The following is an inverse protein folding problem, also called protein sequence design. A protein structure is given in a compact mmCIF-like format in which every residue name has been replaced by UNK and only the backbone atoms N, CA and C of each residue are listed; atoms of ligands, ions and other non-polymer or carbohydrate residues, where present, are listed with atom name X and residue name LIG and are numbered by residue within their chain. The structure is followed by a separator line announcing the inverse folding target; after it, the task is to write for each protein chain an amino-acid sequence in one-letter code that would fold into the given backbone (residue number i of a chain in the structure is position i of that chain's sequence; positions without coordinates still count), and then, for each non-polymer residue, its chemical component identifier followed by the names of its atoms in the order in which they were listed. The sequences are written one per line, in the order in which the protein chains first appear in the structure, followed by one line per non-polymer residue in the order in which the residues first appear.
data_IF_990056453567
#
_entry.id   IF_990056453567
#
_cell.length_a   1.000
_cell.length_b   1.000
_cell.length_c   1.000
_cell.angle_alpha   90.00
_cell.angle_beta   90.00
_cell.angle_gamma   90.00
#
_symmetry.space_group_name_H-M   'P 1'
#
loop_
_entity.id
_entity.type
_entity.pdbx_description
1 polymer ?
#
# COMPACT_ATOMS: atom_id res chain seq x y z
N UNK A 1 3.62 -17.77 -1.88
CA UNK A 1 3.59 -18.30 -2.60
C UNK A 1 3.68 -17.94 -4.10
N UNK A 2 2.12 -18.50 -4.37
CA UNK A 2 1.23 -18.65 -5.85
C UNK A 2 1.47 -16.68 -6.40
N UNK A 3 1.29 -15.69 -5.64
CA UNK A 3 0.86 -14.29 -6.03
C UNK A 3 2.08 -13.82 -6.78
N UNK A 4 3.59 -14.22 -6.16
CA UNK A 4 4.82 -13.99 -6.47
C UNK A 4 5.33 -14.93 -7.75
N UNK A 5 5.06 -16.10 -7.75
CA UNK A 5 5.36 -16.96 -8.40
C UNK A 5 4.89 -16.47 -10.01
N UNK A 6 3.16 -15.79 -10.46
CA UNK A 6 2.67 -15.54 -11.41
C UNK A 6 3.00 -14.15 -11.99
N UNK A 7 3.17 -13.29 -11.03
CA UNK A 7 3.96 -11.68 -10.84
C UNK A 7 5.36 -11.99 -11.97
N UNK A 8 5.67 -12.71 -10.77
CA UNK A 8 7.35 -13.09 -12.09
C UNK A 8 7.11 -13.38 -12.68
N UNK A 9 6.46 -14.29 -13.16
CA UNK A 9 6.00 -14.84 -14.69
C UNK A 9 5.81 -14.01 -15.34
N UNK A 10 4.66 -13.33 -15.07
CA UNK A 10 3.90 -12.62 -16.24
C UNK A 10 4.81 -10.74 -16.40
N UNK A 11 5.66 -10.84 -15.40
CA UNK A 11 5.83 -9.23 -15.14
C UNK A 11 7.65 -8.80 -15.01
N UNK A 12 8.45 -10.30 -14.98
CA UNK A 12 9.45 -10.44 -14.37
C UNK A 12 10.96 -9.36 -15.75
N UNK A 13 10.30 -9.54 -16.94
CA UNK A 13 11.03 -9.04 -17.90
C UNK A 13 10.72 -7.62 -17.82
N UNK A 14 9.67 -6.96 -17.63
CA UNK A 14 9.54 -5.43 -17.47
C UNK A 14 9.67 -4.88 -16.10
N UNK A 15 9.57 -5.29 -15.09
CA UNK A 15 9.57 -4.74 -13.71
C UNK A 15 10.92 -5.53 -12.80
N UNK A 16 11.60 -4.80 -12.51
CA UNK A 16 12.07 -5.40 -11.03
C UNK A 16 11.72 -5.89 -10.21
N UNK A 17 11.41 -7.25 -9.73
CA UNK A 17 10.61 -7.32 -8.95
C UNK A 17 11.20 -8.05 -7.49
N UNK A 18 11.24 -7.44 -6.37
CA UNK A 18 11.69 -7.49 -4.99
C UNK A 18 10.94 -8.66 -3.97
N UNK A 19 11.11 -10.10 -3.53
CA UNK A 19 10.60 -10.43 -2.35
C UNK A 19 11.13 -9.67 -1.27
N UNK A 20 10.48 -9.28 -0.46
CA UNK A 20 10.75 -8.71 1.33
C UNK A 20 9.86 -9.31 2.01
N UNK A 21 11.15 -10.00 2.71
CA UNK A 21 10.56 -11.08 3.86
C UNK A 21 11.09 -10.74 5.26
N UNK A 22 9.96 -10.39 6.42
CA UNK A 22 10.31 -10.25 7.79
C UNK A 22 10.67 -11.54 8.31
N UNK A 23 11.96 -10.99 8.74
CA UNK A 23 12.83 -11.78 9.84
C UNK A 23 12.89 -11.86 11.03
N UNK A 24 11.91 -11.03 11.66
CA UNK A 24 12.23 -10.10 12.61
C UNK A 24 11.95 -11.04 13.94
N UNK A 25 11.10 -11.90 13.88
CA UNK A 25 11.23 -13.07 14.89
C UNK A 25 11.78 -14.11 14.96
N UNK A 26 12.23 -14.49 13.24
CA UNK A 26 13.13 -15.98 12.96
C UNK A 26 13.61 -15.58 11.46
N UNK A 27 14.99 -15.48 11.70
CA UNK A 27 15.52 -15.54 10.22
C UNK A 27 14.88 -17.42 9.54
N UNK A 28 14.66 -17.09 8.39
CA UNK A 28 14.78 -18.60 7.63
C UNK A 28 15.41 -18.24 6.28
N UNK A 29 16.00 -19.41 5.77
CA UNK A 29 16.19 -19.31 4.52
C UNK A 29 15.80 -18.64 3.20
N UNK A 30 16.05 -17.79 2.49
CA UNK A 30 15.85 -17.63 1.51
C UNK A 30 16.33 -17.55 -0.12
N UNK A 31 17.72 -17.89 -0.17
CA UNK A 31 18.52 -17.70 -1.12
C UNK A 31 17.89 -18.60 -2.36
N UNK A 32 16.90 -19.51 -1.93
CA UNK A 32 16.32 -20.15 -2.94
C UNK A 32 15.19 -19.28 -4.08
N UNK A 33 15.39 -18.24 -3.91
CA UNK A 33 13.88 -17.14 -3.98
C UNK A 33 15.23 -16.09 -4.75
N UNK A 34 14.70 -15.60 -6.15
CA UNK A 34 15.55 -14.74 -7.23
C UNK A 34 15.38 -13.80 -6.58
N UNK A 35 16.17 -13.13 -6.12
CA UNK A 35 16.18 -11.31 -6.33
C UNK A 35 15.46 -11.01 -4.07
N UNK A 36 15.21 -12.11 -3.56
CA UNK A 36 14.77 -11.64 -2.16
C UNK A 36 15.35 -10.90 -1.55
N UNK A 37 14.86 -10.28 -0.45
CA UNK A 37 16.01 -9.52 0.76
C UNK A 37 14.90 -10.14 2.17
N UNK A 38 15.81 -10.36 2.76
CA UNK A 38 15.30 -10.29 4.44
C UNK A 38 15.83 -9.21 4.87
N UNK A 39 14.79 -9.08 6.11
CA UNK A 39 14.54 -7.17 6.91
C UNK A 39 13.85 -8.00 8.09
N UNK A 40 14.86 -6.89 9.29
CA UNK A 40 13.92 -6.62 10.80
C UNK A 40 13.78 -6.11 11.05
N UNK A 41 12.64 -5.38 12.11
CA UNK A 41 12.59 -4.46 12.67
C UNK A 41 14.01 -3.32 13.30
N UNK A 42 14.97 -4.47 13.61
CA UNK A 42 15.74 -3.86 14.39
C UNK A 42 16.84 -3.22 13.07
N UNK A 43 16.95 -3.71 11.81
CA UNK A 43 17.53 -3.53 10.36
C UNK A 43 16.97 -1.62 10.35
N UNK A 44 15.53 -1.77 10.38
CA UNK A 44 14.82 -0.63 10.04
C UNK A 44 15.20 0.77 10.99
N UNK A 45 15.04 0.17 11.94
CA UNK A 45 15.04 1.19 13.51
C UNK A 45 16.16 1.67 13.24
N UNK A 46 17.57 0.82 13.01
CA UNK A 46 18.80 1.51 12.79
C UNK A 46 19.14 2.46 12.05
N UNK A 47 18.40 2.00 10.62
CA UNK A 47 18.60 3.06 9.18
C UNK A 47 17.46 4.42 9.38
N UNK A 48 16.71 3.88 10.17
CA UNK A 48 15.51 5.15 9.63
C UNK A 48 15.45 6.01 10.77
N UNK A 49 15.64 6.98 10.79
CA UNK A 49 15.48 8.23 11.71
C UNK A 49 14.17 8.52 12.45
N UNK A 50 12.97 8.02 12.10
CA UNK A 50 11.64 7.80 12.40
C UNK A 50 11.20 7.86 14.00
N UNK A 51 11.58 8.84 14.96
CA UNK A 51 11.51 8.06 16.48
C UNK A 51 9.86 8.17 16.65
N UNK A 52 9.24 8.96 16.07
CA UNK A 52 7.35 9.03 16.09
C UNK A 52 6.80 7.73 16.21
N UNK A 53 7.12 7.20 14.68
CA UNK A 53 6.37 6.28 14.48
C UNK A 53 7.14 4.89 14.25
N UNK A 54 8.23 4.55 15.18
CA UNK A 54 8.77 3.44 15.75
C UNK A 54 8.67 3.10 17.26
N UNK A 55 8.13 4.14 17.93
CA UNK A 55 7.81 4.09 19.46
C UNK A 55 6.06 4.02 18.96
N UNK A 56 5.54 3.80 18.15
CA UNK A 56 4.37 3.32 18.50
C UNK A 56 4.44 1.83 18.27
N UNK A 57 4.98 0.77 17.54
CA UNK A 57 4.96 -0.51 17.44
C UNK A 57 6.18 -0.89 17.77
N UNK A 58 7.23 -1.05 18.71
CA UNK A 58 8.11 -1.52 18.45
C UNK A 58 8.49 -3.02 18.37
N UNK A 59 9.31 -3.40 17.29
CA UNK A 59 9.70 -4.50 17.12
C UNK A 59 8.42 -5.27 16.61
N UNK A 60 7.89 -4.81 15.84
CA UNK A 60 7.28 -5.36 14.66
C UNK A 60 6.70 -4.69 13.22
N UNK A 61 6.51 -4.96 11.95
CA UNK A 61 6.24 -4.46 10.95
C UNK A 61 5.08 -4.28 10.85
N UNK A 62 4.00 -5.39 11.75
CA UNK A 62 2.40 -5.54 11.44
C UNK A 62 1.92 -4.58 12.71
N UNK A 63 0.86 -4.21 12.51
CA UNK A 63 -0.11 -3.06 13.09
C UNK A 63 0.80 -1.98 13.04
N UNK A 64 0.40 -1.32 11.77
CA UNK A 64 0.47 0.01 11.45
C UNK A 64 2.21 0.42 10.74
N UNK A 65 3.02 -0.42 10.89
CA UNK A 65 4.10 -0.13 10.37
C UNK A 65 4.70 -0.53 9.19
N UNK A 66 3.72 -1.00 8.42
CA UNK A 66 3.60 -1.90 6.93
C UNK A 66 4.41 -1.31 6.48
N UNK A 67 4.46 -0.26 6.23
CA UNK A 67 5.02 1.11 5.04
C UNK A 67 6.70 1.44 5.72
N UNK A 68 7.24 0.75 6.81
CA UNK A 68 8.70 0.78 7.19
C UNK A 68 9.81 0.07 6.13
N UNK A 69 9.03 -1.52 5.62
CA UNK A 69 10.08 -2.52 4.87
C UNK A 69 10.03 -1.36 3.05
N UNK A 70 8.91 -0.62 2.76
CA UNK A 70 8.96 0.12 2.06
C UNK A 70 9.63 1.17 2.04
N UNK A 71 10.24 2.17 3.28
CA UNK A 71 10.89 2.92 3.37
C UNK A 71 11.96 2.51 3.24
N UNK A 72 12.44 1.88 4.34
CA UNK A 72 14.00 0.90 4.24
C UNK A 72 14.28 0.62 2.49
N UNK A 73 13.61 -0.09 1.66
CA UNK A 73 13.94 -0.19 0.31
C UNK A 73 14.58 0.79 -0.63
N UNK A 74 13.40 1.92 -0.55
CA UNK A 74 13.35 3.34 -0.81
C UNK A 74 14.85 3.77 -0.44
N UNK A 75 15.28 3.78 0.59
CA UNK A 75 16.48 4.31 1.08
C UNK A 75 17.53 3.74 0.14
N UNK A 76 17.66 1.99 0.34
CA UNK A 76 18.57 1.63 -0.40
C UNK A 76 18.69 1.59 -2.14
N UNK A 77 17.88 1.93 -2.67
CA UNK A 77 17.22 1.22 -3.93
C UNK A 77 16.41 2.89 -3.89
N UNK A 78 17.26 4.61 -4.08
CA UNK A 78 16.10 5.41 -4.74
C UNK A 78 16.57 5.49 -5.66
N UNK A 79 16.30 4.75 -6.76
CA UNK A 79 16.96 5.21 -8.69
C UNK A 79 15.82 4.94 -9.26
N UNK A 80 14.75 4.21 -8.80
CA UNK A 80 13.20 4.25 -9.64
C UNK A 80 11.97 5.29 -9.81
N UNK A 81 11.51 5.63 -10.48
CA UNK A 81 10.36 6.43 -10.46
C UNK A 81 9.44 6.50 -9.97
N UNK A 82 9.01 5.02 -9.59
CA UNK A 82 7.96 4.28 -8.57
C UNK A 82 8.33 3.09 -8.52
N UNK A 83 7.84 3.02 -7.10
CA UNK A 83 7.66 1.62 -6.36
C UNK A 83 6.01 0.95 -6.33
N UNK A 84 5.89 0.05 -6.73
CA UNK A 84 5.02 -0.46 -6.26
C UNK A 84 5.01 -1.78 -5.62
N UNK A 85 3.99 -1.65 -4.32
CA UNK A 85 3.97 -2.44 -3.53
C UNK A 85 2.98 -3.48 -3.09
N UNK A 86 3.10 -5.20 -3.29
CA UNK A 86 1.77 -5.62 -2.93
C UNK A 86 2.02 -6.84 -2.04
N UNK A 87 0.86 -7.36 -0.93
CA UNK A 87 0.77 -7.84 -0.22
C UNK A 87 0.77 -9.59 -0.83
N UNK A 88 1.06 -10.58 0.23
CA UNK A 88 1.16 -11.95 -0.90
C UNK A 88 -0.32 -12.62 -1.17
N UNK A 89 -1.25 -11.95 -0.22
CA UNK A 89 -2.59 -12.13 -0.22
C UNK A 89 -3.26 -11.85 -1.53
N UNK A 90 -2.92 -10.42 -2.35
CA UNK A 90 -3.52 -10.51 -3.56
C UNK A 90 -3.37 -10.92 -4.30
N UNK A 91 -4.95 -10.85 -5.26
CA UNK A 91 -4.66 -11.73 -6.13
C UNK A 91 -5.50 -10.83 -7.44
N UNK A 92 -4.96 -10.80 -8.63
CA UNK A 92 -5.96 -10.15 -10.09
C UNK A 92 -6.19 -11.11 -10.56
N UNK A 93 -7.54 -11.50 -11.19
CA UNK A 93 -8.20 -12.29 -11.92
C UNK A 93 -8.14 -12.20 -13.78
N UNK A 94 -7.10 -11.65 -13.76
CA UNK A 94 -6.61 -10.62 -15.41
C UNK A 94 -5.25 -11.29 -15.48
N UNK A 95 -4.68 -10.55 -16.46
CA UNK A 95 -3.04 -10.61 -16.26
C UNK A 95 -2.54 -9.59 -15.96
N UNK A 96 -1.58 -9.67 -15.04
CA UNK A 96 -0.90 -9.02 -14.34
C UNK A 96 -0.20 -7.65 -14.91
N UNK A 97 0.00 -7.89 -16.28
CA UNK A 97 1.30 -7.34 -17.19
C UNK A 97 0.06 -6.23 -17.78
N UNK A 98 -1.43 -6.62 -17.93
CA UNK A 98 -2.28 -5.73 -18.36
C UNK A 98 -2.88 -4.84 -17.56
N UNK A 99 -2.67 -5.23 -16.48
CA UNK A 99 -2.85 -4.30 -14.38
C UNK A 99 -2.15 -3.45 -15.33
N UNK A 100 -0.70 -3.30 -14.94
CA UNK A 100 0.30 -2.66 -15.09
C UNK A 100 0.42 -1.80 -15.84
N UNK A 101 0.19 -2.00 -17.22
CA UNK A 101 0.06 -1.46 -18.35
C UNK A 101 -0.93 -0.43 -18.53
N UNK A 102 -2.00 -0.60 -18.16
CA UNK A 102 -2.99 0.02 -17.65
C UNK A 102 -2.82 1.59 -17.22
N UNK A 103 -2.23 1.44 -16.19
CA UNK A 103 -1.53 2.42 -15.45
C UNK A 103 0.03 3.00 -15.86
N UNK A 104 0.66 2.35 -16.97
CA UNK A 104 1.67 3.09 -16.89
C UNK A 104 2.10 4.36 -17.58
N UNK A 105 0.96 4.83 -17.88
CA UNK A 105 1.29 6.10 -17.99
C UNK A 105 0.80 7.20 -16.93
N UNK A 106 -0.16 6.72 -15.84
CA UNK A 106 -0.64 7.43 -15.22
C UNK A 106 0.82 7.65 -14.27
N UNK A 107 0.63 9.66 -14.08
CA UNK A 107 1.68 10.13 -13.52
C UNK A 107 1.32 10.37 -12.10
N UNK A 108 0.23 10.20 -11.17
CA UNK A 108 -0.49 10.16 -9.79
C UNK A 108 0.76 9.65 -8.73
N UNK A 109 1.12 10.55 -7.91
CA UNK A 109 2.00 10.36 -7.04
C UNK A 109 1.78 8.97 -5.63
N UNK A 110 0.19 9.02 -5.65
CA UNK A 110 -0.33 7.82 -4.99
C UNK A 110 -1.23 7.28 -5.83
N UNK A 111 -0.88 5.78 -6.51
CA UNK A 111 -2.12 4.62 -6.33
C UNK A 111 -2.37 3.86 -5.44
N UNK A 112 -3.29 3.87 -4.91
CA UNK A 112 -3.67 2.92 -4.13
C UNK A 112 -5.72 2.46 -4.24
N UNK A 113 -6.01 1.87 -3.11
CA UNK A 113 -7.12 1.47 -3.14
C UNK A 113 -8.04 1.97 -2.22
N UNK A 114 -9.40 2.27 -1.99
CA UNK A 114 -10.31 2.63 -1.23
C UNK A 114 -10.30 4.52 -0.83
N UNK A 115 -9.74 4.80 -1.42
CA UNK A 115 -8.93 5.99 -1.26
C UNK A 115 -10.38 7.35 -0.78
N UNK A 116 -10.45 7.35 0.82
CA UNK A 116 -11.69 8.09 0.99
C UNK A 116 -11.07 9.57 1.76
N UNK A 117 -12.05 10.51 1.78
CA UNK A 117 -11.70 11.11 2.53
C UNK A 117 -12.52 11.29 3.76
N UNK A 118 -12.41 12.22 4.92
CA UNK A 118 -12.47 11.84 6.40
C UNK A 118 -14.18 11.68 6.69
N UNK A 119 -15.13 12.87 5.57
CA UNK A 119 -16.46 12.78 5.57
C UNK A 119 -16.76 11.21 5.29
N UNK A 120 -16.71 10.62 4.03
CA UNK A 120 -17.12 9.82 3.84
C UNK A 120 -17.21 8.47 5.09
N UNK A 121 -16.18 7.77 6.19
CA UNK A 121 -16.52 7.55 7.56
C UNK A 121 -15.89 8.29 8.51
N UNK A 122 -16.76 8.99 9.41
CA UNK A 122 -16.13 9.96 10.16
C UNK A 122 -15.65 8.65 11.45
N UNK A 123 -16.38 7.50 11.22
CA UNK A 123 -15.85 6.55 13.13
C UNK A 123 -15.24 5.80 12.61
N UNK A 124 -14.14 5.94 11.69
CA UNK A 124 -13.28 5.02 11.36
C UNK A 124 -11.95 5.20 12.16
N UNK A 125 -11.47 3.72 12.90
CA UNK A 125 -11.15 3.66 14.42
C UNK A 125 -9.59 4.73 14.32
N UNK A 126 -8.73 4.41 13.00
CA UNK A 126 -7.65 4.58 12.22
C UNK A 126 -7.16 6.44 12.65
N UNK A 127 -8.28 7.36 12.27
CA UNK A 127 -8.43 8.47 12.40
C UNK A 127 -7.96 9.48 13.15
N UNK A 128 -7.72 8.90 14.34
CA UNK A 128 -7.40 8.97 15.73
C UNK A 128 -6.03 8.92 16.16
N UNK A 129 -5.04 7.85 15.10
CA UNK A 129 -3.61 7.20 14.97
C UNK A 129 -3.06 8.42 14.68
N UNK A 130 -3.35 9.48 13.39
CA UNK A 130 -2.47 10.51 13.62
C UNK A 130 -2.16 11.67 14.03
N UNK A 131 -0.52 11.48 13.87
CA UNK A 131 -0.02 12.30 14.56
C UNK A 131 0.59 13.38 13.69
N UNK A 132 0.86 14.61 13.54
CA UNK A 132 1.55 15.52 13.13
C UNK A 132 1.89 16.80 14.00
N UNK A 133 3.50 17.35 13.22
CA UNK A 133 3.65 18.47 14.19
C UNK A 133 2.80 19.71 13.99
N UNK A 134 1.59 19.47 13.47
CA UNK A 134 0.93 20.60 13.08
C UNK A 134 -0.80 20.20 13.06
N UNK A 135 -1.65 21.00 13.25
CA UNK A 135 -2.89 20.58 13.50
C UNK A 135 -2.91 20.26 11.76
N UNK A 136 -3.87 18.84 11.97
CA UNK A 136 -4.42 18.53 9.92
C UNK A 136 -6.15 18.73 10.84
N UNK A 137 -6.69 19.17 10.13
CA UNK A 137 -8.39 19.48 9.93
C UNK A 137 -8.90 18.15 9.43
N UNK A 138 -10.31 18.07 9.57
CA UNK A 138 -10.45 16.56 9.94
C UNK A 138 -11.20 16.63 7.87
N UNK A 139 -10.89 17.40 7.59
CA UNK A 139 -11.56 17.88 5.75
C UNK A 139 -10.05 17.10 5.03
N UNK A 140 -8.96 17.71 5.71
CA UNK A 140 -7.81 17.30 4.99
C UNK A 140 -7.23 15.92 5.14
N UNK A 141 -8.10 15.08 6.06
CA UNK A 141 -7.52 13.85 6.30
C UNK A 141 -8.36 12.97 5.01
N UNK A 142 -7.18 11.95 4.64
CA UNK A 142 -7.67 10.72 3.61
C UNK A 142 -7.36 9.16 4.09
N UNK A 143 -7.87 8.94 3.54
CA UNK A 143 -7.28 7.15 4.30
C UNK A 143 -7.27 6.46 2.63
N UNK A 144 -6.92 5.42 2.86
CA UNK A 144 -6.38 4.37 2.07
C UNK A 144 -5.91 2.67 2.21
N UNK A 145 -6.45 1.49 1.53
CA UNK A 145 -6.55 0.82 1.49
C UNK A 145 -5.18 0.50 0.91
N UNK A 146 -4.05 -0.39 1.59
CA UNK A 146 -2.80 -0.56 0.39
C UNK A 146 -2.10 -1.81 0.27
N UNK A 147 -3.19 -3.26 0.46
CA UNK A 147 -2.39 -4.02 -0.35
C UNK A 147 -2.09 -4.45 -1.50
N UNK A 148 -2.38 -3.76 -2.68
CA UNK A 148 -1.45 -3.03 -3.79
C UNK A 148 -1.54 -1.29 -3.80
N UNK A 149 -0.07 -0.60 -4.20
CA UNK A 149 -0.35 0.73 -4.22
C UNK A 149 0.93 1.11 -5.04
N UNK A 150 0.54 2.22 -5.70
CA UNK A 150 2.17 2.49 -5.85
C UNK A 150 2.33 4.16 -5.26
N UNK A 151 4.03 4.06 -5.33
CA UNK A 151 4.00 5.50 -5.03
C UNK A 151 5.17 6.25 -5.95
N UNK A 152 5.38 7.61 -5.86
CA UNK A 152 6.31 8.31 -6.88
C UNK A 152 7.47 8.14 -6.36
N UNK A 153 8.61 8.78 -6.28
CA UNK A 153 9.72 8.70 -6.02
C UNK A 153 10.21 10.17 -5.10
N UNK A 154 9.05 11.34 -5.63
CA UNK A 154 9.01 12.52 -5.17
C UNK A 154 8.08 11.87 -3.75
N UNK A 155 6.94 10.89 -3.85
CA UNK A 155 6.12 11.05 -2.72
C UNK A 155 6.63 10.28 -1.31
N UNK A 156 7.39 9.63 -1.79
CA UNK A 156 8.85 8.71 -1.09
C UNK A 156 9.77 9.68 0.00
N UNK A 157 9.99 10.40 -0.76
CA UNK A 157 10.45 11.70 -0.49
C UNK A 157 10.51 12.68 0.59
N UNK A 158 9.20 13.18 0.36
CA UNK A 158 7.92 13.66 1.19
C UNK A 158 7.45 12.83 1.93
N UNK A 159 7.38 11.95 2.15
CA UNK A 159 6.89 10.54 3.44
C UNK A 159 8.01 10.48 4.27
N UNK A 160 9.35 10.42 3.65
CA UNK A 160 10.42 10.34 4.59
C UNK A 160 10.35 11.72 5.73
N UNK A 161 10.80 13.14 4.63
CA UNK A 161 10.93 14.25 5.56
C UNK A 161 9.77 14.29 6.51
N UNK A 162 8.50 13.79 6.09
CA UNK A 162 7.67 13.92 7.42
C UNK A 162 7.47 13.29 8.27
N UNK A 163 8.01 12.03 8.34
CA UNK A 163 8.36 11.41 9.02
C UNK A 163 9.91 11.60 10.16
N UNK A 164 10.29 12.23 9.15
CA UNK A 164 11.56 12.76 10.15
C UNK A 164 11.03 13.99 11.21
N UNK A 165 10.16 14.88 10.11
CA UNK A 165 9.51 15.91 10.92
C UNK A 165 8.79 15.73 12.45
N UNK A 166 8.18 14.14 12.47
CA UNK A 166 7.48 13.29 13.57
C UNK A 166 6.14 12.99 13.16
N UNK A 167 5.93 13.34 11.87
CA UNK A 167 4.19 12.45 11.42
C UNK A 167 4.85 10.91 11.69
N UNK A 168 3.41 10.74 12.31
CA UNK A 168 3.14 8.65 12.73
C UNK A 168 1.82 8.94 12.49
N UNK A 169 1.59 7.45 12.68
CA UNK A 169 -0.13 6.75 13.51
C UNK A 169 0.02 5.78 11.94
N UNK A 170 -1.33 5.18 12.19
CA UNK A 170 -1.56 3.95 11.12
C UNK A 170 -1.22 4.38 9.58
N UNK A 171 -0.07 3.68 8.40
CA UNK A 171 -0.07 4.22 7.61
C UNK A 171 -0.94 4.04 6.51
N UNK A 172 -2.03 3.74 6.48
CA UNK A 172 -3.31 3.86 5.41
C UNK A 172 -4.09 5.17 6.06
N UNK A 173 -3.99 6.05 6.95
CA UNK A 173 -4.40 7.04 7.30
C UNK A 173 -3.12 8.54 7.41
N UNK A 174 -1.83 7.95 7.48
CA UNK A 174 -0.58 8.78 7.40
C UNK A 174 -0.06 8.82 5.97
N UNK A 175 0.05 8.33 4.97
CA UNK A 175 0.69 8.55 4.14
C UNK A 175 -0.43 9.42 3.20
N UNK A 176 -1.50 9.19 3.05
CA UNK A 176 -2.62 9.82 1.52
C UNK A 176 -3.30 11.09 2.64
N UNK A 177 -2.53 11.55 3.89
CA UNK A 177 -3.25 12.54 4.76
C UNK A 177 -1.50 13.75 4.17
N UNK A 178 -0.33 12.95 4.90
CA UNK A 178 0.65 13.96 4.36
C UNK A 178 0.92 14.30 2.49
N UNK A 179 0.74 13.35 1.87
CA UNK A 179 0.64 13.58 0.60
C UNK A 179 -0.15 14.53 0.15
N UNK A 180 -1.54 14.33 0.18
CA UNK A 180 -2.80 15.50 0.23
C UNK A 180 -2.30 17.02 0.59
N UNK A 181 -1.59 16.69 2.03
CA UNK A 181 -1.28 18.23 2.46
C UNK A 181 0.12 18.81 1.92
N UNK A 182 0.81 18.11 1.46
CA UNK A 182 1.78 18.53 0.48
C UNK A 182 1.43 18.77 -0.95
N UNK A 183 0.12 18.96 -1.47
CA UNK A 183 -0.07 19.02 -2.47
C UNK A 183 0.17 18.06 -3.96
N UNK A 184 0.72 16.51 -3.26
CA UNK A 184 0.81 15.74 -4.46
C UNK A 184 -0.35 15.04 -5.04
N UNK A 185 -0.58 14.52 -6.09
CA UNK A 185 -1.76 13.88 -6.77
C UNK A 185 -1.82 12.52 -6.10
N UNK A 186 -3.11 11.90 -5.73
CA UNK A 186 -3.55 10.90 -5.51
C UNK A 186 -4.83 10.09 -6.17
N UNK A 187 -4.85 9.18 -6.68
CA UNK A 187 -5.74 8.86 -7.42
C UNK A 187 -5.83 7.22 -6.44
N UNK A 188 -7.21 6.41 -7.00
CA UNK A 188 -8.09 5.43 -6.63
C UNK A 188 -7.76 4.77 -8.11
N UNK A 189 -7.25 3.14 -8.18
CA UNK A 189 -7.28 2.13 -9.24
C UNK A 189 -8.57 2.30 -9.69
N UNK A 190 -9.75 2.17 -9.35
CA UNK A 190 -10.56 1.44 -9.65
C UNK A 190 -12.10 1.38 -9.07
N UNK A 191 -11.84 1.74 -7.50
CA UNK A 191 -13.32 1.19 -7.03
C UNK A 191 -14.47 2.61 -7.58
N UNK A 192 -14.75 2.87 -5.95
CA UNK A 192 -15.59 3.83 -6.36
C UNK A 192 -15.29 5.03 -5.38
N UNK A 193 -15.62 6.64 -5.44
CA UNK A 193 -15.50 7.71 -5.00
C UNK A 193 -14.64 8.73 -5.52
N UNK A 194 -14.77 9.46 -5.31
CA UNK A 194 -14.21 11.01 -5.62
C UNK A 194 -12.69 10.62 -6.48
N UNK A 195 -12.09 9.98 -5.94
CA UNK A 195 -10.13 9.61 -6.29
C UNK A 195 -10.39 8.71 -7.65
N UNK A 196 -11.34 8.28 -7.93
CA UNK A 196 -11.21 7.26 -9.31
C UNK A 196 -11.60 8.11 -10.45
N UNK A 197 -10.42 8.16 -11.59
CA UNK A 197 -10.58 8.43 -12.59
C UNK A 197 -11.35 8.27 -13.58
N UNK A 198 -12.04 9.30 -14.65
CA UNK A 198 -13.11 8.49 -15.28
C UNK A 198 -12.80 7.19 -16.03
N UNK A 199 -14.05 6.41 -15.94
CA UNK A 199 -14.01 5.26 -17.23
C UNK A 199 -13.03 4.15 -15.96
N UNK A 200 -12.69 4.28 -14.48
CA UNK A 200 -11.90 3.47 -14.08
C UNK A 200 -13.01 2.79 -12.63
N UNK A 201 -14.33 3.59 -12.73
CA UNK A 201 -15.25 3.27 -11.56
C UNK A 201 -15.47 1.96 -11.88
N UNK A 202 -15.16 0.82 -10.62
CA UNK A 202 -15.45 -0.41 -10.35
C UNK A 202 -14.65 -1.25 -11.73
N UNK A 203 -13.48 -0.80 -12.30
CA UNK A 203 -13.37 -1.64 -13.07
C UNK A 203 -12.28 -2.74 -12.40
N UNK A 204 -11.32 -2.12 -11.60
CA UNK A 204 -10.20 -3.35 -11.26
C UNK A 204 -10.78 -3.87 -9.59
N UNK A 205 -11.93 -3.38 -8.81
CA UNK A 205 -12.01 -3.61 -7.78
C UNK A 205 -13.12 -3.18 -7.07
N UNK A 206 -14.24 -3.86 -6.31
CA UNK A 206 -15.68 -2.87 -6.11
C UNK A 206 -15.13 -3.00 -4.69
N UNK A 207 -15.38 -1.85 -3.99
CA UNK A 207 -15.50 -1.41 -2.77
C UNK A 207 -17.21 -1.97 -2.06
N UNK A 208 -17.14 -1.89 -1.03
CA UNK A 208 -18.08 -2.36 0.09
C UNK A 208 -17.91 -0.71 0.75
N UNK A 209 -19.09 0.45 0.43
CA UNK A 209 -19.25 1.79 0.95
C UNK A 209 -20.25 1.49 2.46
N UNK A 210 -20.40 0.84 2.67
CA UNK A 210 -20.92 0.21 3.71
C UNK A 210 -19.95 0.33 5.16
N UNK A 211 -19.18 -0.80 4.83
CA UNK A 211 -18.58 -0.84 5.63
C UNK A 211 -16.87 -0.76 5.68
N UNK A 212 -16.05 0.11 4.54
CA UNK A 212 -15.39 0.42 4.39
C UNK A 212 -14.75 -0.78 3.74
N UNK A 213 -15.41 -1.12 2.47
CA UNK A 213 -14.42 -2.10 2.06
C UNK A 213 -15.16 -3.77 2.79
N UNK A 214 -15.70 -3.65 3.47
CA UNK A 214 -15.41 -5.57 4.39
C UNK A 214 -16.99 -5.83 3.38
N UNK A 215 -17.11 -6.16 3.14
CA UNK A 215 -18.92 -6.62 2.28
C UNK A 215 -19.94 -5.75 1.47
N UNK A 216 -20.14 -6.11 0.36
CA UNK A 216 -20.09 -7.20 -0.57
C UNK A 216 -18.62 -6.69 -1.36
N UNK A 217 -17.73 -6.58 -1.08
CA UNK A 217 -16.50 -6.23 -1.98
C UNK A 217 -15.04 -7.22 -2.44
N UNK A 218 -14.27 -7.03 -3.56
CA UNK A 218 -13.30 -7.39 -3.95
C UNK A 218 -11.70 -7.03 -3.19
N UNK A 219 -11.78 -5.89 -2.63
CA UNK A 219 -10.82 -5.73 -1.88
C UNK A 219 -11.02 -5.26 -0.40
N UNK A 220 -11.01 -6.36 0.42
CA UNK A 220 -11.57 -5.92 1.80
C UNK A 220 -10.62 -6.14 2.60
N UNK A 221 -10.98 -5.89 4.07
CA UNK A 221 -10.14 -6.71 5.33
C UNK A 221 -10.11 -8.24 5.61
N UNK A 222 -11.38 -8.51 5.36
CA UNK A 222 -12.03 -9.77 5.77
C UNK A 222 -11.35 -10.75 5.07
N UNK A 223 -11.32 -11.84 5.17
CA UNK A 223 -10.93 -13.00 4.38
C UNK A 223 -11.84 -13.16 2.83
N UNK A 224 -11.74 -13.76 1.93
CA UNK A 224 -12.14 -13.91 0.67
C UNK A 224 -11.82 -15.51 0.13
N UNK A 225 -12.35 -16.29 -0.44
CA UNK A 225 -12.30 -17.67 -1.57
C UNK A 225 -12.43 -16.84 -2.73
N UNK A 226 -11.28 -16.96 -3.62
CA UNK A 226 -12.33 -17.43 -4.84
C UNK A 226 -12.83 -18.07 -5.62
N UNK A 227 -14.07 -17.75 -6.90
CA UNK A 227 -14.79 -19.07 -6.73
C UNK A 227 -14.48 -18.71 -8.24
N UNK A 228 -14.71 -19.74 -9.05
CA UNK A 228 -14.75 -19.89 -10.30
C UNK A 228 -15.43 -19.20 -11.13
N UNK A 229 -16.58 -18.39 -10.80
CA UNK A 229 -17.27 -17.88 -10.96
C UNK A 229 -17.17 -16.04 -10.89
N UNK A 230 -16.13 -16.06 -10.58
CA UNK A 230 -15.76 -14.62 -10.62
C UNK A 230 -15.55 -13.89 -11.66
N UNK A 231 -16.29 -12.68 -11.76
CA UNK A 231 -15.22 -11.78 -12.85
C UNK A 231 -13.82 -11.91 -13.01
N UNK A 232 -13.60 -11.66 -14.32
CA UNK A 232 -12.09 -11.32 -14.97
C UNK A 232 -12.03 -9.63 -14.97
N UNK A 233 -11.02 -9.48 -14.47
CA UNK A 233 -9.84 -8.03 -14.48
C UNK A 233 -10.33 -7.68 -13.01
N UNK A 234 -10.30 -8.15 -11.82
CA UNK A 234 -10.60 -7.73 -10.75
C UNK A 234 -9.78 -8.31 -9.64
N UNK A 235 -9.07 -7.02 -8.66
CA UNK A 235 -8.47 -7.45 -7.82
C UNK A 235 -9.16 -8.40 -6.53
N UNK A 236 -8.36 -8.85 -6.23
CA UNK A 236 -9.19 -9.68 -4.65
C UNK A 236 -8.05 -9.58 -3.92
N UNK A 237 -8.49 -9.21 -2.26
CA UNK A 237 -7.58 -9.24 -1.21
C UNK A 237 -8.79 -9.90 0.00
N UNK A 238 -8.27 -9.80 1.57
CA UNK A 238 -6.83 -10.92 1.25
C UNK A 238 -7.45 -12.34 0.37
N UNK A 239 -6.49 -13.00 0.15
CA UNK A 239 -7.18 -14.58 -0.39
C UNK A 239 -6.01 -15.50 0.52
N UNK A 240 -6.53 -15.60 1.18
CA UNK A 240 -5.92 -17.08 1.90
C UNK A 240 -6.33 -18.27 1.17
N UNK A 241 -4.53 -18.50 0.40
CA UNK A 241 -4.52 -20.56 0.14
C UNK A 241 -3.25 -21.36 1.05
#
# INVERSE_FOLDING_TARGET
MAALTEVTQQCGSVFTIVPLFDQTKQAFPIDHIAGALGITCAQVTRLLPYRSKHSQHPGTFWSRNIDLPLMWYFHEKPQYDYYWVMEYDVRFTGPWLDFFRHFAANESDLLATTLFDYSFRPGWDNWGTLKSPQRIAEQDRVRALFPLYRLSNAALRALHEAYCEGWSGHYEVTIPTILKTRGFSLEDFGGSGRYVAPGNHDRFYRNSPDRAGLAPGTFTVAANAICADYPPNLLWHPIKG
#
